data_IF_562200083825
#
_entry.id   IF_562200083825
#
_cell.length_a   1.000
_cell.length_b   1.000
_cell.length_c   1.000
_cell.angle_alpha   90.00
_cell.angle_beta   90.00
_cell.angle_gamma   90.00
#
_symmetry.space_group_name_H-M   'P 1'
#
loop_
_entity.id
_entity.type
_entity.pdbx_description
1 polymer ?
#
# COMPACT_ATOMS: atom_id res chain seq x y z
N UNK A 1 -11.26 5.52 15.44
CA UNK A 1 -9.99 4.71 15.39
C UNK A 1 -10.93 3.25 15.67
N UNK A 2 -11.61 2.10 14.39
CA UNK A 2 -12.20 1.16 14.62
C UNK A 2 -10.74 0.47 14.56
N UNK A 3 -10.04 0.13 15.81
CA UNK A 3 -9.32 -1.42 15.30
C UNK A 3 -9.86 -2.98 14.63
N UNK A 4 -8.83 -3.27 13.74
CA UNK A 4 -9.61 -4.47 13.12
C UNK A 4 -9.60 -6.00 14.42
N UNK A 5 -10.16 -6.57 14.69
CA UNK A 5 -9.89 -7.82 15.42
C UNK A 5 -8.56 -8.16 14.72
N UNK A 6 -7.77 -9.00 15.84
CA UNK A 6 -6.04 -9.06 15.58
C UNK A 6 -6.04 -10.69 14.33
N UNK A 7 -7.48 -11.18 14.21
CA UNK A 7 -6.72 -12.28 13.27
C UNK A 7 -7.77 -12.32 11.93
N UNK A 8 -8.21 -11.16 11.81
CA UNK A 8 -8.82 -10.41 10.19
C UNK A 8 -8.20 -9.90 9.32
N UNK A 9 -8.22 -10.49 7.47
CA UNK A 9 -6.89 -9.55 6.89
C UNK A 9 -8.15 -9.00 6.31
N UNK A 10 -7.37 -8.05 5.24
CA UNK A 10 -8.41 -6.90 4.43
C UNK A 10 -7.52 -6.95 3.74
N UNK A 11 -8.37 -6.49 1.93
CA UNK A 11 -7.96 -6.24 0.56
C UNK A 11 -7.66 -4.81 0.47
N UNK A 12 -6.47 -4.56 0.29
CA UNK A 12 -6.34 -3.13 -0.08
C UNK A 12 -6.42 -2.69 -1.41
N UNK A 13 -7.32 -1.32 -2.00
CA UNK A 13 -7.46 -1.00 -2.93
C UNK A 13 -7.02 0.29 -2.86
N UNK A 14 -6.04 1.05 -4.08
CA UNK A 14 -5.37 2.42 -4.22
C UNK A 14 -5.39 2.84 -5.76
N UNK A 15 -6.04 3.69 -5.96
CA UNK A 15 -6.28 4.61 -6.97
C UNK A 15 -5.25 5.57 -7.01
N UNK A 16 -5.04 6.27 -8.37
CA UNK A 16 -3.90 6.97 -8.81
C UNK A 16 -3.04 7.03 -7.79
N UNK A 17 -2.85 8.24 -6.94
CA UNK A 17 -1.63 8.65 -5.52
C UNK A 17 -2.12 7.86 -4.65
N UNK A 18 -2.98 7.11 -4.80
CA UNK A 18 -3.31 5.78 -2.99
C UNK A 18 -2.61 4.98 -3.19
N UNK A 19 -1.89 4.52 -4.44
CA UNK A 19 -0.64 3.39 -4.45
C UNK A 19 0.42 3.24 -3.87
N UNK A 20 0.88 4.79 -3.18
CA UNK A 20 1.54 5.42 -2.43
C UNK A 20 1.36 5.54 -0.96
N UNK A 21 0.08 5.44 -0.58
CA UNK A 21 -0.65 5.03 0.80
C UNK A 21 -0.41 3.31 0.68
N UNK A 22 -0.82 2.54 -0.02
CA UNK A 22 -1.23 1.52 -0.45
C UNK A 22 0.48 0.74 -0.03
N UNK A 23 1.64 1.27 -0.37
CA UNK A 23 2.97 0.60 0.31
C UNK A 23 3.41 1.42 1.57
N UNK A 24 3.06 2.12 1.87
CA UNK A 24 3.14 2.78 3.21
C UNK A 24 2.48 1.55 4.20
N UNK A 25 1.27 1.28 4.02
CA UNK A 25 0.53 0.44 4.90
C UNK A 25 1.06 -0.68 4.56
N UNK A 26 1.42 -1.14 3.62
CA UNK A 26 2.11 -2.54 3.21
C UNK A 26 3.32 -2.59 4.20
N UNK A 27 4.22 -1.83 4.53
CA UNK A 27 5.56 -1.68 5.51
C UNK A 27 5.00 -2.09 6.53
N UNK A 28 3.84 -1.05 7.28
CA UNK A 28 3.42 -1.08 8.77
C UNK A 28 2.53 -2.04 9.15
N UNK A 29 1.57 -2.68 8.48
CA UNK A 29 0.83 -3.51 8.65
C UNK A 29 0.98 -4.98 8.10
N UNK A 30 1.47 -5.45 7.53
CA UNK A 30 2.55 -6.76 6.79
C UNK A 30 1.57 -8.21 6.45
N UNK A 31 0.93 -8.04 7.69
CA UNK A 31 0.72 -9.36 8.53
C UNK A 31 -1.47 -9.31 8.56
N UNK A 32 -1.74 -8.12 8.29
CA UNK A 32 -2.88 -7.18 8.41
C UNK A 32 -3.83 -7.44 6.80
N UNK A 33 -2.71 -7.60 5.95
CA UNK A 33 -2.84 -7.70 4.59
C UNK A 33 -2.86 -9.48 3.91
N UNK A 34 -4.18 -9.14 3.26
CA UNK A 34 -4.13 -10.48 2.40
C UNK A 34 -3.76 -10.23 0.77
N UNK A 35 -4.43 -9.29 -0.03
CA UNK A 35 -3.83 -8.63 -1.09
C UNK A 35 -3.94 -7.13 -1.36
N UNK A 36 -3.11 -6.49 -2.25
CA UNK A 36 -3.27 -4.76 -1.94
C UNK A 36 -3.14 -5.25 -3.44
N UNK A 37 -4.28 -3.88 -4.29
CA UNK A 37 -4.71 -3.99 -5.45
C UNK A 37 -4.23 -1.98 -6.22
N UNK A 38 -3.61 -2.42 -6.99
CA UNK A 38 -3.22 -0.78 -7.44
C UNK A 38 -4.08 -0.64 -9.09
N UNK A 39 -4.83 0.48 -8.37
CA UNK A 39 -5.72 0.75 -10.06
C UNK A 39 -5.56 1.67 -10.29
N UNK A 40 -4.55 1.96 -11.58
CA UNK A 40 -4.27 3.19 -12.15
C UNK A 40 -3.51 3.99 -11.60
N UNK A 41 -2.61 3.57 -10.24
CA UNK A 41 -2.16 3.89 -9.21
C UNK A 41 -0.48 4.04 -8.98
N UNK A 42 0.19 4.79 -8.42
CA UNK A 42 1.51 4.57 -8.63
C UNK A 42 1.91 3.51 -7.81
N UNK A 43 2.95 2.66 -8.40
CA UNK A 43 3.44 1.47 -7.72
C UNK A 43 5.19 2.22 -6.73
N UNK A 44 5.04 2.24 -6.39
CA UNK A 44 6.54 2.32 -5.94
C UNK A 44 7.41 0.34 -5.74
N UNK A 45 8.35 0.95 -6.18
CA UNK A 45 9.52 -0.56 -5.87
C UNK A 45 10.36 -0.63 -4.42
N UNK A 46 11.14 -1.34 -4.20
CA UNK A 46 11.78 -1.40 -2.95
C UNK A 46 13.03 -1.49 -2.67
N UNK A 47 13.58 -0.98 -4.16
CA UNK A 47 14.86 -0.76 -4.66
C UNK A 47 15.62 0.78 -4.62
N UNK A 48 14.15 1.62 -4.99
CA UNK A 48 14.78 3.12 -4.81
C UNK A 48 13.57 4.49 -3.85
N UNK A 49 14.12 5.02 -3.70
CA UNK A 49 13.31 6.41 -2.71
C UNK A 49 11.90 6.23 -3.33
N UNK A 50 11.26 6.83 -2.15
CA UNK A 50 9.34 6.66 -3.19
C UNK A 50 9.56 7.65 -4.00
N UNK A 51 10.33 8.66 -4.06
CA UNK A 51 10.42 9.94 -4.73
C UNK A 51 10.24 9.64 -6.29
N UNK A 52 11.44 8.31 -6.54
CA UNK A 52 12.11 7.99 -7.70
C UNK A 52 10.56 8.48 -8.70
N UNK A 53 9.75 7.64 -8.16
CA UNK A 53 8.46 7.61 -9.58
C UNK A 53 8.47 9.03 -9.58
N UNK A 54 8.18 10.03 -9.17
CA UNK A 54 8.31 11.40 -9.81
C UNK A 54 9.42 11.88 -10.41
N UNK A 55 10.52 11.26 -10.52
CA UNK A 55 11.99 11.93 -11.59
C UNK A 55 12.23 10.98 -13.01
N UNK A 56 10.91 10.54 -12.96
CA UNK A 56 10.95 9.62 -14.28
C UNK A 56 9.94 10.15 -15.36
#
# INVERSE_FOLDING_TARGET
MASQPDNQKVILVGHSFGGLNLAMVMEMFPHNIEVSIFVSAFLPDTDHTPSYIFDK
#
